data_IF_485487077184
#
_entry.id   IF_485487077184
#
_cell.length_a   1.000
_cell.length_b   1.000
_cell.length_c   1.000
_cell.angle_alpha   90.00
_cell.angle_beta   90.00
_cell.angle_gamma   90.00
#
_symmetry.space_group_name_H-M   'P 1'
#
loop_
_entity.id
_entity.type
_entity.pdbx_description
1 polymer ?
#
# COMPACT_ATOMS: atom_id res chain seq x y z
N UNK A 1 27.15 -61.50 -22.92
CA UNK A 1 25.86 -60.43 -23.19
C UNK A 1 26.91 -59.11 -22.04
N UNK A 2 27.95 -58.30 -23.37
CA UNK A 2 28.33 -57.10 -22.74
C UNK A 2 27.76 -55.98 -22.52
N UNK A 3 27.94 -55.83 -21.05
CA UNK A 3 27.45 -54.38 -20.64
C UNK A 3 28.47 -53.14 -20.99
N UNK A 4 27.92 -52.26 -21.59
CA UNK A 4 29.02 -51.14 -21.80
C UNK A 4 28.53 -50.50 -20.42
N UNK A 5 29.32 -50.20 -19.76
CA UNK A 5 29.73 -48.95 -18.37
C UNK A 5 29.36 -47.90 -19.52
N UNK A 6 28.66 -47.31 -19.12
CA UNK A 6 28.37 -45.54 -19.18
C UNK A 6 29.76 -45.10 -18.66
N UNK A 7 30.41 -44.07 -19.10
CA UNK A 7 30.84 -42.92 -18.32
C UNK A 7 30.44 -42.03 -17.98
N UNK A 8 30.10 -41.86 -16.72
CA UNK A 8 29.21 -40.84 -15.69
C UNK A 8 30.09 -40.06 -15.74
N UNK A 9 30.60 -38.56 -16.28
CA UNK A 9 31.10 -37.53 -16.19
C UNK A 9 30.38 -36.64 -15.14
N UNK A 10 31.20 -36.77 -13.96
CA UNK A 10 30.93 -36.02 -13.23
C UNK A 10 30.92 -34.49 -13.41
N UNK A 11 30.37 -33.63 -13.03
CA UNK A 11 31.20 -31.88 -12.63
C UNK A 11 31.96 -32.41 -11.86
N UNK A 12 33.16 -31.28 -12.39
CA UNK A 12 33.92 -30.25 -11.53
C UNK A 12 34.06 -29.73 -10.41
N UNK A 13 35.14 -29.76 -9.67
CA UNK A 13 34.75 -28.35 -8.57
C UNK A 13 35.18 -27.32 -9.24
N UNK A 14 35.85 -27.32 -10.36
CA UNK A 14 36.17 -25.49 -11.04
C UNK A 14 34.67 -24.85 -11.35
N UNK A 15 34.13 -25.82 -11.93
CA UNK A 15 32.79 -25.74 -12.78
C UNK A 15 31.70 -24.85 -11.99
N UNK A 16 31.38 -25.84 -10.67
CA UNK A 16 31.03 -25.76 -9.31
C UNK A 16 31.41 -23.98 -8.89
N UNK A 17 32.50 -23.90 -8.48
CA UNK A 17 33.22 -22.75 -8.08
C UNK A 17 33.08 -21.23 -9.06
N UNK A 18 32.97 -21.70 -10.76
CA UNK A 18 32.72 -20.35 -11.28
C UNK A 18 31.42 -20.21 -11.54
N UNK A 19 30.63 -20.64 -10.98
CA UNK A 19 28.86 -20.87 -11.23
C UNK A 19 28.70 -19.78 -10.14
N UNK A 20 29.31 -20.35 -8.68
CA UNK A 20 29.36 -19.48 -8.06
C UNK A 20 29.60 -18.01 -7.74
N UNK A 21 31.15 -17.78 -8.38
CA UNK A 21 31.36 -16.54 -8.38
C UNK A 21 30.18 -15.94 -9.67
N UNK A 22 29.71 -16.47 -10.49
CA UNK A 22 28.56 -15.78 -11.08
C UNK A 22 27.32 -15.16 -10.27
N UNK A 23 26.98 -16.52 -9.60
CA UNK A 23 25.66 -16.50 -8.38
C UNK A 23 25.80 -15.06 -7.41
N UNK A 24 27.05 -15.17 -7.18
CA UNK A 24 27.46 -14.06 -6.25
C UNK A 24 27.36 -12.49 -6.46
N UNK A 25 28.33 -12.81 -7.73
CA UNK A 25 28.37 -11.16 -8.46
C UNK A 25 26.98 -10.47 -8.74
N UNK A 26 25.95 -11.40 -9.52
CA UNK A 26 24.76 -11.50 -9.46
C UNK A 26 23.66 -10.74 -7.96
N UNK A 27 23.94 -11.53 -7.76
CA UNK A 27 22.97 -11.63 -5.91
C UNK A 27 23.12 -10.35 -5.62
N UNK A 28 25.51 -10.09 -5.33
CA UNK A 28 25.25 -8.59 -5.02
C UNK A 28 25.10 -7.41 -5.60
N UNK A 29 24.22 -7.29 -6.49
CA UNK A 29 23.55 -6.21 -7.34
C UNK A 29 22.17 -5.98 -7.52
N UNK A 30 21.40 -7.67 -7.51
CA UNK A 30 19.77 -8.07 -7.58
C UNK A 30 20.14 -7.59 -6.44
N UNK A 31 20.23 -8.26 -4.97
CA UNK A 31 19.88 -7.93 -4.06
C UNK A 31 19.43 -6.82 -3.53
N UNK A 32 20.31 -5.84 -3.37
CA UNK A 32 19.71 -4.41 -3.24
C UNK A 32 18.21 -3.87 -3.80
N UNK A 33 18.52 -3.52 -5.59
CA UNK A 33 17.94 -3.49 -6.38
C UNK A 33 16.48 -4.16 -5.80
N UNK A 34 16.38 -5.11 -5.57
CA UNK A 34 15.33 -5.52 -5.31
C UNK A 34 14.49 -5.20 -3.71
N UNK A 35 15.08 -4.88 -2.88
CA UNK A 35 14.93 -4.62 -1.64
C UNK A 35 14.09 -3.09 -1.73
N UNK A 36 14.83 -1.85 -2.58
CA UNK A 36 14.39 -0.83 -3.09
C UNK A 36 13.27 -1.25 -3.90
N UNK A 37 12.96 -1.36 -4.68
CA UNK A 37 11.84 -2.03 -5.60
C UNK A 37 10.42 -2.25 -4.76
N UNK A 38 10.77 -2.91 -3.57
CA UNK A 38 9.66 -3.57 -2.83
C UNK A 38 9.41 -2.61 -1.74
N UNK A 39 10.58 -1.31 -1.61
CA UNK A 39 10.26 -0.41 -0.76
C UNK A 39 9.13 0.77 -1.79
N UNK A 40 9.48 0.90 -3.00
CA UNK A 40 9.15 1.84 -3.48
C UNK A 40 7.28 1.33 -3.79
N UNK A 41 7.73 0.30 -3.93
CA UNK A 41 5.94 -0.42 -4.30
C UNK A 41 5.24 -0.34 -3.35
N UNK A 42 5.44 -0.52 -1.71
CA UNK A 42 4.73 -0.21 -0.41
C UNK A 42 4.70 1.34 -0.72
N UNK A 43 5.93 2.06 -0.86
CA UNK A 43 5.23 3.35 -0.77
C UNK A 43 4.21 3.58 -1.63
N UNK A 44 3.86 2.98 -2.82
CA UNK A 44 3.19 4.23 -3.76
C UNK A 44 1.63 2.80 -2.94
N UNK A 45 1.55 2.00 -3.02
CA UNK A 45 0.60 1.22 -2.09
C UNK A 45 -0.41 1.65 -1.05
N UNK A 46 0.83 2.92 -0.12
CA UNK A 46 0.24 3.13 0.65
C UNK A 46 -0.34 4.81 0.21
N UNK A 47 0.07 5.16 -1.15
CA UNK A 47 -0.57 6.87 -1.27
C UNK A 47 -1.73 6.54 -2.47
N UNK A 48 -2.08 5.03 -2.62
CA UNK A 48 -3.53 4.25 -3.65
C UNK A 48 -4.24 4.38 -2.50
N UNK A 49 -3.73 3.73 -1.05
CA UNK A 49 -4.81 3.60 0.00
C UNK A 49 -5.46 5.20 0.66
N UNK A 50 -4.46 6.26 0.48
CA UNK A 50 -5.02 7.60 0.42
C UNK A 50 -5.68 8.31 -0.14
N UNK A 51 -5.08 7.72 -1.77
CA UNK A 51 -6.28 8.51 -2.64
C UNK A 51 -8.09 7.75 -2.62
N UNK A 52 -7.93 6.57 -2.30
CA UNK A 52 -8.85 5.40 -2.01
C UNK A 52 -9.81 6.20 -0.98
N UNK A 53 -9.37 6.66 0.49
CA UNK A 53 -9.92 7.23 1.50
C UNK A 53 -10.25 8.89 0.88
N UNK A 54 -9.31 9.95 -0.16
CA UNK A 54 -9.63 10.68 -0.15
C UNK A 54 -10.96 10.97 -1.36
N UNK A 55 -11.07 9.67 -1.86
CA UNK A 55 -12.54 9.68 -3.42
C UNK A 55 -14.07 8.96 -1.86
N UNK A 56 -13.50 8.46 -1.56
CA UNK A 56 -14.65 8.24 -0.04
C UNK A 56 -15.26 9.33 0.22
N UNK A 57 -14.31 10.27 1.04
CA UNK A 57 -14.48 11.52 1.63
C UNK A 57 -14.98 12.54 0.75
N UNK A 58 -14.67 12.23 -0.60
CA UNK A 58 -14.90 13.06 -1.57
C UNK A 58 -17.07 12.63 -2.16
N UNK A 59 -16.56 11.58 -1.81
CA UNK A 59 -18.24 10.96 -1.97
C UNK A 59 -18.98 11.31 -0.71
N UNK A 60 -18.91 11.21 0.02
CA UNK A 60 -19.37 12.07 0.94
C UNK A 60 -19.86 13.02 1.11
N UNK A 61 -18.50 14.42 0.77
CA UNK A 61 -19.41 15.53 0.65
C UNK A 61 -20.00 15.52 -0.74
N UNK A 62 -20.24 14.66 -1.75
CA UNK A 62 -21.42 14.94 -2.95
C UNK A 62 -22.51 14.60 -2.14
N UNK A 63 -22.86 13.85 -1.08
CA UNK A 63 -23.97 13.06 -0.56
C UNK A 63 -24.32 13.77 0.55
N UNK A 64 -23.32 14.81 1.16
CA UNK A 64 -23.87 16.09 2.14
C UNK A 64 -24.74 16.87 1.75
N UNK A 65 -23.92 17.26 0.08
CA UNK A 65 -24.44 18.83 -0.50
C UNK A 65 -25.93 18.53 -1.08
N UNK A 66 -26.14 16.98 -1.50
CA UNK A 66 -27.35 16.72 -2.29
C UNK A 66 -28.61 16.68 -1.14
N UNK A 67 -28.06 16.66 0.44
CA UNK A 67 -29.19 16.77 1.32
C UNK A 67 -29.40 17.68 1.94
N UNK A 68 -27.74 18.90 1.86
CA UNK A 68 -28.61 20.09 2.31
C UNK A 68 -28.67 21.09 1.44
N UNK A 69 -29.62 20.69 0.03
CA UNK A 69 -29.79 21.70 -0.96
C UNK A 69 -28.56 22.33 -1.53
N UNK A 70 -27.83 22.00 -1.29
CA UNK A 70 -26.08 22.46 -2.29
C UNK A 70 -25.14 23.24 -1.25
N UNK A 71 -25.31 23.00 0.31
CA UNK A 71 -24.29 23.45 0.72
C UNK A 71 -23.35 23.02 1.07
N UNK A 72 -21.86 23.68 0.75
CA UNK A 72 -20.77 22.63 0.91
C UNK A 72 -20.08 22.93 2.91
N UNK A 73 -19.74 21.20 3.09
CA UNK A 73 -19.72 21.57 4.66
C UNK A 73 -18.28 22.02 4.49
N UNK A 74 -17.89 22.20 6.30
CA UNK A 74 -16.85 22.17 6.79
C UNK A 74 -16.26 21.05 7.08
N UNK A 75 -14.86 21.11 7.28
CA UNK A 75 -14.11 19.73 7.68
C UNK A 75 -14.53 18.82 8.37
N UNK A 76 -15.22 19.55 9.68
CA UNK A 76 -15.52 19.09 10.67
C UNK A 76 -17.18 18.00 10.49
N UNK A 77 -17.51 18.72 9.36
CA UNK A 77 -19.36 18.58 9.34
C UNK A 77 -19.22 17.29 8.12
N UNK A 78 -17.98 17.11 7.16
CA UNK A 78 -17.79 15.94 6.78
C UNK A 78 -17.34 15.16 7.08
N UNK A 79 -16.03 15.33 7.95
CA UNK A 79 -15.63 14.31 9.12
C UNK A 79 -17.07 13.73 9.34
N UNK A 80 -17.96 13.87 10.50
CA UNK A 80 -19.04 13.55 11.16
C UNK A 80 -20.01 12.85 10.12
N UNK A 81 -20.33 13.91 9.16
CA UNK A 81 -21.12 13.00 7.89
C UNK A 81 -21.16 11.66 7.56
N UNK A 82 -19.11 11.64 7.02
CA UNK A 82 -18.56 10.54 6.63
C UNK A 82 -18.79 9.12 7.76
N UNK A 83 -18.20 9.53 8.64
CA UNK A 83 -18.00 8.68 9.87
C UNK A 83 -19.27 8.71 10.79
N UNK A 84 -20.07 9.11 10.26
CA UNK A 84 -21.67 8.85 10.95
C UNK A 84 -22.49 7.65 9.89
N UNK A 85 -24.41 8.11 10.17
CA UNK A 85 -24.84 6.44 9.64
C UNK A 85 -25.29 7.20 8.50
N UNK A 86 -25.11 8.41 8.50
CA UNK A 86 -25.36 9.15 6.79
C UNK A 86 -24.06 8.64 5.91
N UNK A 87 -23.13 8.07 6.20
CA UNK A 87 -22.06 7.26 5.77
C UNK A 87 -21.54 5.91 6.36
N UNK A 88 -19.88 5.76 6.76
CA UNK A 88 -19.92 4.59 6.73
C UNK A 88 -20.45 4.04 7.76
N UNK A 89 -20.66 4.75 8.93
CA UNK A 89 -21.02 4.60 10.35
C UNK A 89 -20.37 4.45 10.88
N UNK A 90 -18.87 4.57 10.68
CA UNK A 90 -17.27 4.56 11.69
C UNK A 90 -16.47 5.11 10.80
N UNK A 91 -15.32 5.74 11.45
CA UNK A 91 -14.20 6.00 10.96
C UNK A 91 -13.98 4.63 10.81
N UNK A 92 -13.82 3.71 11.76
CA UNK A 92 -13.04 2.53 11.49
C UNK A 92 -13.49 1.46 9.79
N UNK A 93 -14.42 2.25 9.36
CA UNK A 93 -15.17 1.66 7.96
C UNK A 93 -15.04 2.27 7.10
N UNK A 94 -14.78 4.03 6.94
CA UNK A 94 -14.58 4.45 6.06
C UNK A 94 -12.98 4.51 5.74
N UNK A 95 -12.06 3.64 6.65
CA UNK A 95 -10.71 3.63 6.51
C UNK A 95 -10.59 2.14 6.21
N UNK A 96 -11.39 0.95 5.98
CA UNK A 96 -11.39 -0.20 6.13
C UNK A 96 -10.92 -0.42 4.29
N UNK A 97 -10.04 -0.83 4.03
CA UNK A 97 -9.58 -1.16 2.30
C UNK A 97 -8.61 -2.95 2.91
N UNK A 98 -9.45 -3.71 3.39
CA UNK A 98 -8.95 -4.88 3.85
C UNK A 98 -7.62 -5.09 4.72
N UNK A 99 -7.21 -6.34 4.99
CA UNK A 99 -6.40 -6.64 6.09
C UNK A 99 -4.95 -6.20 5.42
N UNK A 100 -4.61 -5.86 4.19
CA UNK A 100 -3.10 -5.46 3.52
C UNK A 100 -2.91 -3.93 4.57
N UNK A 101 -3.78 -3.32 4.60
CA UNK A 101 -3.61 -1.97 5.05
C UNK A 101 -4.24 -1.29 6.49
N UNK A 102 -3.08 -0.89 7.23
CA UNK A 102 -3.45 0.09 8.55
C UNK A 102 -3.76 1.80 8.08
N UNK A 103 -5.00 2.30 8.00
CA UNK A 103 -5.41 3.31 7.65
C UNK A 103 -6.18 4.04 8.93
N UNK A 104 -5.74 5.18 9.21
CA UNK A 104 -6.53 5.88 10.26
C UNK A 104 -6.53 7.43 9.80
N UNK A 105 -8.12 8.13 10.27
CA UNK A 105 -8.12 9.07 9.58
C UNK A 105 -8.66 10.16 10.63
N UNK A 106 -8.02 11.07 11.04
CA UNK A 106 -9.08 12.25 12.37
C UNK A 106 -9.13 12.93 11.58
N UNK A 107 -10.31 13.78 12.26
CA UNK A 107 -10.96 14.90 12.07
C UNK A 107 -10.04 16.25 12.12
N UNK A 108 -10.23 17.59 11.33
CA UNK A 108 -9.19 18.70 11.53
C UNK A 108 -9.46 19.54 10.00
N UNK A 109 -8.73 20.20 10.71
CA UNK A 109 -8.67 21.36 9.20
C UNK A 109 -7.07 21.54 8.71
N UNK A 110 -6.84 20.78 7.74
CA UNK A 110 -7.36 19.57 7.23
C UNK A 110 -7.74 18.54 7.98
N UNK A 111 -8.66 17.75 7.09
CA UNK A 111 -8.66 16.41 7.30
C UNK A 111 -7.08 15.47 7.52
N UNK A 112 -7.06 14.67 8.41
CA UNK A 112 -5.58 13.92 7.88
C UNK A 112 -5.66 12.30 7.96
N UNK A 113 -5.25 11.92 6.81
CA UNK A 113 -5.61 10.53 6.61
C UNK A 113 -4.07 10.04 6.65
N UNK A 114 -3.81 8.53 7.30
CA UNK A 114 -2.64 8.29 7.65
C UNK A 114 -2.66 6.71 7.13
N UNK A 115 -1.37 6.51 6.62
CA UNK A 115 -1.40 4.95 6.36
C UNK A 115 -0.42 4.44 7.44
N UNK A 116 -0.53 3.39 8.31
CA UNK A 116 0.09 3.15 9.13
C UNK A 116 0.82 2.02 9.10
N UNK A 117 0.05 0.93 8.31
CA UNK A 117 0.48 -0.05 7.54
C UNK A 117 0.52 -0.54 6.29
N UNK A 118 1.16 -1.07 5.72
CA UNK A 118 1.09 -2.03 4.20
C UNK A 118 1.98 -3.62 4.54
N UNK A 119 0.78 -4.47 3.83
CA UNK A 119 1.07 -5.73 3.88
C UNK A 119 1.85 -6.17 4.98
N UNK A 120 1.33 -5.49 6.68
CA UNK A 120 1.79 -6.02 7.47
C UNK A 120 3.02 -5.24 8.19
N UNK A 121 3.65 -4.29 6.73
CA UNK A 121 5.18 -3.48 7.42
C UNK A 121 4.61 -2.37 7.66
N UNK A 122 5.23 -1.39 8.98
CA UNK A 122 4.40 -0.24 9.09
C UNK A 122 4.85 0.70 7.92
N UNK A 123 4.22 1.96 7.99
CA UNK A 123 4.48 2.74 7.02
C UNK A 123 4.44 4.29 7.67
N UNK A 124 4.54 5.25 7.03
CA UNK A 124 4.22 6.74 8.09
C UNK A 124 4.04 7.61 6.59
N UNK A 125 2.96 6.93 6.00
CA UNK A 125 2.88 8.04 4.75
C UNK A 125 1.46 8.60 5.36
N UNK A 126 1.31 10.15 4.91
CA UNK A 126 -0.04 10.68 4.97
C UNK A 126 -0.41 11.73 4.41
N UNK A 127 -1.85 11.43 3.71
CA UNK A 127 -2.48 12.94 3.55
C UNK A 127 -3.48 13.63 3.76
N UNK A 128 -3.65 14.82 2.76
CA UNK A 128 -4.39 15.75 3.72
C UNK A 128 -6.29 15.78 2.76
N UNK A 129 -7.24 15.77 3.16
CA UNK A 129 -8.33 16.26 2.31
C UNK A 129 -9.07 17.56 2.70
N UNK A 130 -9.53 18.37 2.45
CA UNK A 130 -10.39 19.75 2.53
C UNK A 130 -11.21 19.56 2.06
N UNK A 131 -12.36 19.73 2.26
CA UNK A 131 -13.59 19.77 1.79
C UNK A 131 -14.17 21.24 0.85
N UNK A 132 -14.39 20.75 -0.50
CA UNK A 132 -14.62 22.05 -1.21
C UNK A 132 -15.67 22.57 -0.68
N UNK A 133 -15.68 24.32 -0.84
CA UNK A 133 -16.57 24.97 -0.75
C UNK A 133 -17.49 24.99 -2.04
#
# INVERSE_FOLDING_TARGET
MNMRMKNEKGFTLVEIIAVLVILGIMAAVAVPKYLSMVEDARSQSAQGAIAEVKGRLSAAQAKYMMNTGGTAPSNTELFTYATGANGYGSAANLTNLGSDFGVTVASGNPITISVTSVGGQPASVSGNFTAAK
#
